data_IF_314004296284
#
_entry.id   IF_314004296284
#
_cell.length_a   1.000
_cell.length_b   1.000
_cell.length_c   1.000
_cell.angle_alpha   90.00
_cell.angle_beta   90.00
_cell.angle_gamma   90.00
#
_symmetry.space_group_name_H-M   'P 1'
#
loop_
_entity.id
_entity.type
_entity.pdbx_description
1 polymer ?
#
# COMPACT_ATOMS: atom_id res chain seq x y z
N UNK A 1 15.22 -0.90 28.83
CA UNK A 1 15.26 -1.37 27.23
C UNK A 1 15.76 -2.27 26.97
N UNK A 2 16.85 -3.25 27.27
CA UNK A 2 16.94 -4.49 26.70
C UNK A 2 16.29 -5.62 26.72
N UNK A 3 15.13 -4.97 27.68
CA UNK A 3 14.17 -6.62 27.18
C UNK A 3 12.55 -6.11 26.39
N UNK A 4 13.48 -4.82 25.97
CA UNK A 4 12.21 -4.47 24.72
C UNK A 4 12.49 -4.75 23.21
N UNK A 5 14.09 -5.33 23.63
CA UNK A 5 14.40 -5.40 21.98
C UNK A 5 14.74 -6.90 22.15
N UNK A 6 14.86 -7.47 22.96
CA UNK A 6 14.72 -9.12 23.05
C UNK A 6 13.17 -9.67 22.87
N UNK A 7 12.34 -9.30 22.30
CA UNK A 7 11.06 -9.51 22.04
C UNK A 7 10.44 -9.39 20.79
N UNK A 8 11.28 -8.42 19.94
CA UNK A 8 10.80 -8.27 18.59
C UNK A 8 10.71 -9.41 17.90
N UNK A 9 10.36 -10.62 17.87
CA UNK A 9 10.77 -12.00 17.14
C UNK A 9 10.03 -11.92 16.02
N UNK A 10 10.50 -11.11 15.03
CA UNK A 10 9.59 -11.42 13.73
C UNK A 10 9.49 -12.87 13.31
N UNK A 11 8.12 -13.62 13.02
CA UNK A 11 8.35 -14.92 13.32
C UNK A 11 8.66 -15.43 11.79
N UNK A 12 9.60 -16.59 11.96
CA UNK A 12 10.25 -17.04 10.73
C UNK A 12 9.50 -17.08 9.01
N UNK A 13 7.92 -17.23 9.32
CA UNK A 13 7.56 -17.36 8.32
C UNK A 13 7.11 -15.80 7.65
N UNK A 14 6.71 -15.13 8.53
CA UNK A 14 6.55 -13.51 8.37
C UNK A 14 8.38 -12.61 7.59
N UNK A 15 9.35 -13.80 8.72
CA UNK A 15 10.76 -13.02 7.53
C UNK A 15 10.83 -13.32 6.42
N UNK A 16 10.42 -15.12 5.83
CA UNK A 16 10.00 -15.29 4.59
C UNK A 16 9.69 -14.41 3.56
N UNK A 17 8.54 -13.84 3.90
CA UNK A 17 7.36 -13.04 3.19
C UNK A 17 8.37 -11.63 2.97
N UNK A 18 8.86 -11.18 3.85
CA UNK A 18 9.71 -10.04 3.77
C UNK A 18 10.66 -10.14 2.97
N UNK A 19 11.57 -11.34 2.96
CA UNK A 19 12.60 -11.42 1.93
C UNK A 19 11.93 -11.60 0.49
N UNK A 20 11.01 -12.03 0.58
CA UNK A 20 10.49 -12.37 -1.13
C UNK A 20 9.63 -10.98 -1.59
N UNK A 21 9.27 -10.83 -0.85
CA UNK A 21 9.13 -8.99 -1.25
C UNK A 21 10.27 -8.29 -1.68
N UNK A 22 11.75 -8.21 -0.47
CA UNK A 22 12.63 -7.78 -0.75
C UNK A 22 13.19 -7.90 -2.59
N UNK A 23 13.15 -9.33 -2.55
CA UNK A 23 13.85 -10.34 -3.65
C UNK A 23 13.11 -9.73 -5.13
N UNK A 24 12.04 -9.79 -5.13
CA UNK A 24 10.87 -9.77 -5.73
C UNK A 24 10.96 -8.25 -6.70
N UNK A 25 11.25 -7.19 -5.62
CA UNK A 25 11.29 -5.23 -5.79
C UNK A 25 12.63 -5.17 -6.34
N UNK A 26 13.71 -6.11 -5.63
CA UNK A 26 15.10 -6.06 -6.28
C UNK A 26 15.07 -6.47 -7.71
N UNK A 27 15.05 -7.59 -7.92
CA UNK A 27 14.89 -8.16 -9.68
C UNK A 27 14.09 -7.28 -10.42
N UNK A 28 12.96 -6.57 -9.85
CA UNK A 28 12.44 -5.41 -10.52
C UNK A 28 13.48 -4.02 -11.15
N UNK A 29 14.04 -3.94 -9.71
CA UNK A 29 14.92 -2.43 -10.15
C UNK A 29 16.11 -3.35 -10.98
N UNK A 30 16.85 -4.06 -10.62
CA UNK A 30 17.90 -4.38 -11.33
C UNK A 30 17.63 -4.94 -13.00
N UNK A 31 16.40 -5.25 -13.19
CA UNK A 31 15.94 -5.25 -14.33
C UNK A 31 15.69 -4.25 -14.85
N UNK A 32 15.71 -3.24 -14.79
CA UNK A 32 14.91 -1.60 -14.81
C UNK A 32 16.28 -1.41 -15.34
N UNK A 33 17.95 -0.89 -14.07
CA UNK A 33 19.11 -0.49 -14.08
C UNK A 33 19.55 -1.33 -15.22
N UNK A 34 19.34 -2.10 -15.99
CA UNK A 34 19.97 -3.08 -17.33
C UNK A 34 19.13 -2.67 -18.34
N UNK A 35 18.22 -2.71 -18.25
CA UNK A 35 17.14 -1.94 -19.08
C UNK A 35 18.04 -0.35 -19.59
N UNK A 36 17.94 0.46 -18.57
CA UNK A 36 18.86 1.99 -18.48
C UNK A 36 20.22 2.14 -19.41
N UNK A 37 20.86 0.58 -18.51
CA UNK A 37 22.33 0.46 -19.13
C UNK A 37 22.54 0.21 -20.48
N UNK A 38 21.77 -0.85 -21.16
CA UNK A 38 22.16 -1.74 -22.40
C UNK A 38 21.08 -0.52 -23.36
N UNK A 39 20.33 -0.12 -22.94
CA UNK A 39 19.05 1.16 -23.86
C UNK A 39 20.13 2.49 -24.55
N UNK A 40 20.58 2.65 -25.67
CA UNK A 40 21.42 3.59 -26.57
C UNK A 40 20.34 4.83 -26.92
N UNK A 41 18.81 4.81 -26.96
CA UNK A 41 18.24 5.26 -27.55
C UNK A 41 17.42 6.53 -26.57
N UNK A 42 16.96 7.68 -27.55
CA UNK A 42 16.53 8.83 -27.37
C UNK A 42 15.17 8.42 -26.23
N UNK A 43 14.38 7.51 -26.12
CA UNK A 43 13.06 7.42 -26.02
C UNK A 43 13.03 7.60 -24.20
N UNK A 44 13.17 8.77 -23.83
CA UNK A 44 14.00 9.23 -22.68
C UNK A 44 12.99 9.63 -21.45
N UNK A 45 11.76 9.75 -22.22
CA UNK A 45 10.23 10.11 -21.15
C UNK A 45 9.49 9.14 -21.24
N UNK A 46 9.85 7.60 -21.47
CA UNK A 46 9.45 6.40 -21.10
C UNK A 46 9.71 6.02 -19.74
N UNK A 47 10.45 6.14 -19.90
CA UNK A 47 11.64 5.53 -18.23
C UNK A 47 12.05 6.29 -17.42
N UNK A 48 11.59 7.60 -17.46
CA UNK A 48 11.81 8.75 -16.65
C UNK A 48 10.67 8.74 -15.44
N UNK A 49 9.98 9.76 -15.02
CA UNK A 49 9.08 10.15 -13.80
C UNK A 49 7.99 8.91 -13.56
N UNK A 50 7.66 8.06 -15.37
CA UNK A 50 6.98 7.34 -15.36
C UNK A 50 7.07 5.83 -14.25
N UNK A 51 8.51 5.59 -14.52
CA UNK A 51 9.04 4.55 -14.00
C UNK A 51 9.03 4.43 -12.42
N UNK A 52 9.38 5.20 -11.80
CA UNK A 52 9.12 5.59 -10.39
C UNK A 52 7.10 5.60 -10.25
N UNK A 53 6.74 6.37 -10.85
CA UNK A 53 5.11 5.61 -10.49
C UNK A 53 4.81 4.42 -10.88
N UNK A 54 5.36 3.42 -11.75
CA UNK A 54 4.98 2.48 -12.29
C UNK A 54 5.44 1.32 -11.02
N UNK A 55 6.59 1.46 -10.61
CA UNK A 55 7.54 0.93 -10.04
C UNK A 55 6.68 0.99 -8.18
N UNK A 56 6.30 1.87 -7.68
CA UNK A 56 5.46 2.58 -6.54
C UNK A 56 3.62 1.23 -6.56
N UNK A 57 3.21 1.60 -7.62
CA UNK A 57 1.90 0.97 -8.05
C UNK A 57 2.07 -0.71 -7.99
N UNK A 58 3.36 -1.05 -8.95
CA UNK A 58 3.49 -2.54 -8.59
C UNK A 58 3.62 -3.02 -7.34
N UNK A 59 4.73 -1.99 -6.17
CA UNK A 59 5.16 -2.68 -4.84
C UNK A 59 3.82 -2.99 -4.17
N UNK A 60 3.08 -1.03 -4.36
CA UNK A 60 1.83 -1.36 -3.64
C UNK A 60 0.54 -2.14 -3.94
N UNK A 61 0.86 -2.98 -5.21
CA UNK A 61 -0.03 -4.39 -5.70
C UNK A 61 0.74 -5.13 -4.49
N UNK A 62 2.01 -5.48 -4.78
CA UNK A 62 2.86 -6.91 -4.39
C UNK A 62 2.90 -6.94 -2.70
N UNK A 63 2.97 -5.63 -1.86
CA UNK A 63 2.65 -5.35 -0.71
C UNK A 63 0.76 -6.00 -0.44
N UNK A 64 -0.09 -5.40 -0.89
CA UNK A 64 -1.08 -5.70 -0.65
C UNK A 64 -1.52 -7.56 -0.62
N UNK A 65 -0.60 -8.16 -1.17
CA UNK A 65 -1.05 -9.71 -1.40
C UNK A 65 0.03 -10.11 -0.37
N UNK A 66 0.85 -9.71 -0.33
CA UNK A 66 2.14 -10.43 0.73
C UNK A 66 1.59 -10.16 2.05
N UNK A 67 1.10 -8.54 2.71
CA UNK A 67 0.33 -8.32 3.94
C UNK A 67 -0.84 -9.51 4.25
N UNK A 68 -1.52 -9.64 3.49
CA UNK A 68 -2.35 -10.94 3.50
C UNK A 68 -1.85 -12.23 3.84
N UNK A 69 -0.43 -12.41 3.26
CA UNK A 69 -0.04 -13.81 3.98
C UNK A 69 0.97 -13.49 5.24
N UNK A 70 1.19 -12.70 6.04
CA UNK A 70 1.31 -12.67 7.01
C UNK A 70 0.47 -13.17 8.33
N UNK A 71 1.49 -14.35 9.01
CA UNK A 71 0.59 -14.75 9.95
C UNK A 71 0.86 -13.71 11.32
N UNK A 72 -0.75 -13.81 11.97
CA UNK A 72 -0.75 -12.86 12.77
C UNK A 72 -1.21 -13.84 14.30
N UNK A 73 -0.15 -12.90 14.77
CA UNK A 73 -0.75 -13.77 16.54
C UNK A 73 -2.32 -13.16 17.24
N UNK A 74 -2.97 -13.96 17.64
CA UNK A 74 -4.03 -12.88 18.38
C UNK A 74 -3.76 -12.72 19.45
N UNK A 75 -4.37 -11.52 19.79
CA UNK A 75 -4.26 -10.67 20.85
C UNK A 75 -3.03 -9.60 21.06
N UNK A 76 -1.78 -9.55 20.05
CA UNK A 76 -0.74 -8.30 19.99
C UNK A 76 -0.76 -7.40 18.93
N UNK A 77 -1.91 -6.41 19.31
CA UNK A 77 -1.98 -5.61 18.16
C UNK A 77 -0.06 -5.05 18.05
N UNK A 78 0.18 -4.54 18.66
CA UNK A 78 1.46 -3.96 18.85
C UNK A 78 2.48 -4.49 18.05
N UNK A 79 2.38 -5.99 17.65
CA UNK A 79 3.52 -6.78 17.44
C UNK A 79 2.92 -6.79 15.69
N UNK A 80 1.90 -6.72 15.70
CA UNK A 80 1.46 -6.32 13.98
C UNK A 80 1.39 -5.18 13.55
N UNK A 81 1.18 -4.22 14.13
CA UNK A 81 1.79 -2.85 13.69
C UNK A 81 3.36 -2.76 13.77
N UNK A 82 4.12 -3.33 13.85
CA UNK A 82 5.54 -3.57 14.07
C UNK A 82 5.83 -4.09 12.56
N UNK A 83 4.96 -5.32 12.72
CA UNK A 83 5.50 -6.15 11.20
C UNK A 83 5.46 -5.43 9.75
N UNK A 84 3.94 -4.62 10.09
CA UNK A 84 3.59 -4.11 9.01
C UNK A 84 4.22 -2.83 8.47
N UNK A 85 4.98 -2.41 9.96
CA UNK A 85 5.89 -1.36 9.46
C UNK A 85 7.10 -1.39 8.70
N UNK A 86 7.96 -2.68 9.38
CA UNK A 86 9.28 -3.20 9.10
C UNK A 86 8.82 -3.55 7.39
N UNK A 87 7.66 -4.06 7.15
CA UNK A 87 7.36 -4.59 6.02
C UNK A 87 7.02 -3.44 5.20
N UNK A 88 6.41 -2.40 5.45
CA UNK A 88 6.33 -0.76 4.87
C UNK A 88 7.85 -0.31 3.94
N UNK A 89 8.72 -0.24 5.21
CA UNK A 89 9.60 0.63 5.48
C UNK A 89 10.60 -0.03 4.60
N UNK A 90 10.95 -1.65 4.60
CA UNK A 90 11.71 -2.48 3.53
C UNK A 90 11.98 -1.56 2.25
N UNK A 91 11.32 -1.29 1.72
CA UNK A 91 11.04 -0.94 0.26
C UNK A 91 11.98 0.23 0.20
N UNK A 92 12.07 1.04 1.53
CA UNK A 92 12.38 2.49 1.34
C UNK A 92 13.63 3.00 0.36
N UNK A 93 14.55 1.87 0.78
CA UNK A 93 16.49 1.88 -0.08
C UNK A 93 15.92 1.68 -1.78
N UNK A 94 15.17 0.53 -2.14
CA UNK A 94 14.59 0.79 -3.52
C UNK A 94 13.97 1.62 -4.20
N UNK A 95 12.90 2.27 -3.54
CA UNK A 95 12.19 3.43 -4.10
C UNK A 95 13.48 4.46 -3.76
N UNK A 96 14.19 4.81 -2.88
CA UNK A 96 15.32 5.70 -3.36
C UNK A 96 16.27 5.73 -4.46
N UNK A 97 16.67 4.47 -4.59
CA UNK A 97 17.31 4.17 -6.36
C UNK A 97 16.72 4.63 -7.25
N UNK A 98 15.67 4.25 -7.37
CA UNK A 98 14.71 4.33 -8.27
C UNK A 98 14.15 5.86 -8.64
N UNK A 99 14.04 6.41 -7.52
CA UNK A 99 13.93 8.14 -7.47
C UNK A 99 14.97 8.77 -7.65
N UNK A 100 16.56 8.59 -7.48
CA UNK A 100 17.74 9.01 -7.78
C UNK A 100 18.27 9.07 -9.34
N UNK A 101 17.91 7.38 -9.64
CA UNK A 101 18.12 7.36 -10.78
C UNK A 101 17.27 8.12 -12.08
N UNK A 102 15.85 8.65 -11.47
CA UNK A 102 15.10 9.33 -12.27
C UNK A 102 14.87 11.41 -11.54
N UNK A 103 16.22 11.27 -11.02
CA UNK A 103 16.04 13.12 -10.76
C UNK A 103 14.77 13.69 -10.36
N UNK A 104 14.29 12.31 -9.58
CA UNK A 104 12.83 13.31 -9.18
C UNK A 104 13.12 14.16 -7.38
N UNK A 105 13.84 15.47 -7.84
CA UNK A 105 14.52 16.42 -6.99
C UNK A 105 13.30 16.49 -5.57
N UNK A 106 12.04 16.51 -5.94
CA UNK A 106 10.72 16.84 -4.80
C UNK A 106 10.11 15.51 -4.43
N UNK A 107 11.31 14.65 -4.22
CA UNK A 107 10.59 13.27 -3.75
C UNK A 107 10.04 13.02 -2.55
N UNK A 108 8.61 12.83 -2.08
CA UNK A 108 8.19 13.24 -0.68
C UNK A 108 7.67 11.11 -0.55
N UNK A 109 8.30 10.39 -0.92
CA UNK A 109 8.27 8.82 -0.53
C UNK A 109 7.56 8.18 0.48
N UNK A 110 7.83 9.14 1.49
CA UNK A 110 7.37 9.25 2.76
C UNK A 110 5.66 9.36 3.12
N UNK A 111 5.62 10.16 1.72
CA UNK A 111 3.28 10.43 1.89
C UNK A 111 2.61 9.03 1.53
N UNK A 112 3.12 8.97 0.11
CA UNK A 112 2.67 7.12 -0.50
C UNK A 112 3.22 5.66 0.65
N UNK A 113 4.29 6.03 1.23
CA UNK A 113 4.25 4.82 2.51
C UNK A 113 3.46 4.89 3.54
N UNK A 114 3.06 6.51 3.54
CA UNK A 114 2.17 6.01 5.16
C UNK A 114 0.79 5.68 4.84
N UNK A 115 0.03 5.63 3.11
CA UNK A 115 -1.23 5.49 3.11
C UNK A 115 -0.96 3.69 2.80
N UNK A 116 0.52 3.08 2.41
CA UNK A 116 0.52 1.99 2.11
C UNK A 116 0.65 1.01 3.51
N UNK A 117 1.41 2.10 4.46
CA UNK A 117 1.16 1.69 5.89
C UNK A 117 0.03 1.11 6.94
N UNK A 118 -1.20 2.48 6.73
CA UNK A 118 -2.27 2.73 7.07
C UNK A 118 -2.88 1.30 6.26
N UNK A 119 -3.23 1.65 4.92
CA UNK A 119 -3.84 0.23 4.30
C UNK A 119 -3.09 -0.90 5.36
N UNK A 120 -2.08 -1.40 5.05
CA UNK A 120 -1.70 -2.39 5.41
C UNK A 120 -2.16 -3.02 7.13
N UNK A 121 -2.30 -2.03 8.00
CA UNK A 121 -2.49 -1.99 8.99
C UNK A 121 -4.22 -2.30 9.10
N UNK A 122 -4.95 -2.12 8.79
CA UNK A 122 -6.53 -2.10 7.97
C UNK A 122 -6.76 -3.55 7.65
N UNK A 123 -6.01 -4.29 6.77
CA UNK A 123 -6.02 -5.16 6.17
C UNK A 123 -5.66 -6.59 7.54
N UNK A 124 -5.04 -6.42 8.00
CA UNK A 124 -4.05 -6.90 9.53
C UNK A 124 -5.46 -6.93 10.37
N UNK A 125 -5.80 -6.02 10.56
CA UNK A 125 -7.01 -5.56 11.52
C UNK A 125 -7.96 -6.28 11.26
N UNK A 126 -8.68 -6.21 9.86
CA UNK A 126 -10.17 -6.87 9.60
C UNK A 126 -9.63 -8.30 9.32
N UNK A 127 -8.65 -8.93 8.72
CA UNK A 127 -7.88 -10.45 9.17
C UNK A 127 -8.32 -10.96 10.36
N UNK A 128 -6.98 -10.19 11.36
CA UNK A 128 -7.46 -10.93 12.78
C UNK A 128 -8.68 -11.02 13.25
N UNK A 129 -9.21 -9.63 13.00
CA UNK A 129 -11.29 -9.80 13.60
C UNK A 129 -12.04 -10.96 12.74
N UNK A 130 -11.52 -11.48 11.69
CA UNK A 130 -12.33 -12.30 11.06
C UNK A 130 -11.77 -13.69 11.16
N UNK A 131 -10.77 -14.02 11.58
CA UNK A 131 -10.06 -15.33 12.22
C UNK A 131 -10.70 -15.45 13.66
N UNK A 132 -11.04 -14.23 14.34
CA UNK A 132 -11.10 -14.80 15.64
C UNK A 132 -12.95 -15.04 15.42
N UNK A 133 -13.76 -15.06 14.63
CA UNK A 133 -15.02 -14.67 14.20
C UNK A 133 -14.95 -16.10 13.72
N UNK A 134 -14.87 -16.28 12.06
CA UNK A 134 -14.77 -18.02 11.85
C UNK A 134 -13.66 -17.56 11.08
N UNK A 135 -12.53 -18.87 10.77
CA UNK A 135 -11.45 -18.63 10.15
C UNK A 135 -11.80 -18.56 8.61
N UNK A 136 -13.03 -19.57 7.99
CA UNK A 136 -13.21 -19.48 6.45
C UNK A 136 -13.50 -18.07 6.19
N UNK A 137 -14.37 -17.46 7.02
CA UNK A 137 -14.61 -16.03 6.70
C UNK A 137 -13.59 -14.73 6.29
N UNK A 138 -12.19 -15.24 6.77
CA UNK A 138 -10.95 -14.61 5.85
C UNK A 138 -10.68 -14.58 4.54
N UNK A 139 -11.72 -15.67 4.13
CA UNK A 139 -11.72 -15.98 2.54
C UNK A 139 -12.21 -14.62 1.90
N UNK A 140 -12.86 -14.04 2.25
CA UNK A 140 -13.67 -12.93 2.14
C UNK A 140 -12.55 -11.59 2.03
N UNK A 141 -11.70 -11.71 3.24
CA UNK A 141 -11.05 -10.02 3.02
C UNK A 141 -10.33 -11.01 1.41
N UNK A 142 -9.34 -11.82 1.55
CA UNK A 142 -9.07 -12.22 0.42
C UNK A 142 -9.50 -11.73 -0.79
N UNK A 143 -10.94 -12.11 -0.87
CA UNK A 143 -11.51 -11.82 -2.17
C UNK A 143 -12.11 -10.65 -2.29
N UNK A 144 -12.05 -9.48 -1.61
CA UNK A 144 -12.20 -8.16 -1.63
C UNK A 144 -11.01 -7.43 -2.07
N UNK A 145 -9.72 -7.85 -1.58
CA UNK A 145 -8.50 -7.46 -1.78
C UNK A 145 -8.24 -7.79 -3.22
N UNK A 146 -8.49 -8.78 -3.66
CA UNK A 146 -8.67 -9.64 -4.96
C UNK A 146 -8.86 -8.77 -6.43
N UNK A 147 -10.74 -8.20 -5.69
CA UNK A 147 -11.60 -7.47 -6.42
C UNK A 147 -10.65 -6.01 -6.51
N UNK A 148 -9.96 -5.36 -5.29
CA UNK A 148 -9.73 -4.21 -4.87
C UNK A 148 -8.19 -3.98 -6.34
N UNK A 149 -7.37 -5.07 -6.04
CA UNK A 149 -6.07 -5.95 -7.20
C UNK A 149 -5.94 -5.35 -8.42
N UNK A 150 -7.06 -6.37 -8.80
CA UNK A 150 -7.40 -6.48 -10.11
C UNK A 150 -8.62 -5.27 -10.76
N UNK A 151 -9.20 -4.58 -9.95
CA UNK A 151 -9.32 -3.15 -10.24
C UNK A 151 -8.38 -2.44 -10.22
N UNK A 152 -7.71 -2.49 -9.66
CA UNK A 152 -5.87 -1.45 -9.52
C UNK A 152 -5.60 -1.95 -10.89
N UNK A 153 -4.99 -3.36 -11.26
CA UNK A 153 -4.53 -3.37 -12.20
C UNK A 153 -5.19 -3.06 -13.90
N UNK A 154 -6.77 -3.01 -13.67
CA UNK A 154 -7.16 -2.54 -14.70
C UNK A 154 -7.09 -1.11 -14.40
N UNK A 155 -6.98 -0.34 -14.16
CA UNK A 155 -6.89 1.13 -13.36
C UNK A 155 -5.34 1.40 -14.18
N UNK A 156 -4.45 0.60 -14.08
CA UNK A 156 -2.95 1.04 -14.11
C UNK A 156 -2.92 0.26 -15.72
N UNK A 157 -3.29 -0.92 -16.04
CA UNK A 157 -3.51 -0.43 -17.82
C UNK A 157 -4.18 0.50 -18.69
N UNK A 158 -5.18 0.63 -17.53
CA UNK A 158 -5.81 2.58 -17.89
C UNK A 158 -5.10 3.88 -18.21
N UNK A 159 -3.87 3.41 -17.51
CA UNK A 159 -2.99 4.57 -17.12
C UNK A 159 -1.56 4.54 -17.92
N UNK A 160 -1.40 3.40 -18.52
CA UNK A 160 -0.37 3.20 -19.58
C UNK A 160 -0.80 3.82 -20.66
N UNK A 161 -1.88 3.03 -21.11
CA UNK A 161 -2.88 3.14 -22.59
C UNK A 161 -3.18 4.60 -22.87
N UNK A 162 -3.58 5.33 -21.63
CA UNK A 162 -4.66 6.65 -21.84
C UNK A 162 -3.53 8.20 -21.42
N UNK A 163 -2.73 7.68 -21.18
CA UNK A 163 -1.44 9.17 -20.69
C UNK A 163 -2.23 10.31 -20.71
N UNK A 164 -2.89 10.41 -21.10
CA UNK A 164 -3.73 11.78 -21.96
C UNK A 164 -5.20 12.21 -21.45
N UNK A 165 -5.82 10.90 -21.96
CA UNK A 165 -7.63 11.05 -21.63
C UNK A 165 -8.22 10.44 -20.79
N UNK A 166 -7.78 9.35 -20.27
CA UNK A 166 -9.01 8.69 -18.72
C UNK A 166 -8.45 9.79 -17.59
N UNK A 167 -7.15 10.21 -17.64
CA UNK A 167 -6.71 10.75 -16.32
C UNK A 167 -6.97 12.50 -16.20
N UNK A 168 -6.99 13.01 -16.82
CA UNK A 168 -7.56 14.40 -17.08
C UNK A 168 -9.18 14.08 -16.58
N UNK A 169 -9.75 13.02 -16.70
CA UNK A 169 -11.03 12.55 -15.66
C UNK A 169 -10.80 12.13 -14.80
N UNK A 170 -10.13 11.60 -14.45
CA UNK A 170 -9.58 10.35 -13.04
C UNK A 170 -9.77 11.80 -11.54
N UNK A 171 -8.53 12.92 -11.95
CA UNK A 171 -8.30 14.05 -11.06
C UNK A 171 -9.17 15.53 -11.71
N UNK A 172 -10.63 15.37 -12.66
CA UNK A 172 -11.08 16.53 -12.94
C UNK A 172 -12.27 16.35 -11.28
N UNK A 173 -12.39 17.75 -11.71
CA UNK A 173 -13.37 18.17 -10.57
C UNK A 173 -14.82 17.79 -10.35
N UNK A 174 -15.04 16.97 -11.20
CA UNK A 174 -16.36 16.06 -11.44
C UNK A 174 -16.17 14.61 -10.81
N UNK A 175 -15.52 14.14 -10.80
CA UNK A 175 -14.98 12.90 -9.95
C UNK A 175 -16.14 12.65 -8.63
N UNK A 176 -16.78 11.62 -8.39
CA UNK A 176 -17.31 11.32 -7.09
C UNK A 176 -16.14 11.21 -5.91
N UNK A 177 -16.29 11.93 -4.75
CA UNK A 177 -15.17 12.17 -4.20
C UNK A 177 -14.87 11.02 -3.19
N UNK A 178 -16.33 10.23 -3.12
CA UNK A 178 -16.05 8.67 -2.87
C UNK A 178 -15.26 8.01 -3.42
N UNK A 179 -14.53 7.90 -4.05
CA UNK A 179 -13.88 6.85 -4.88
C UNK A 179 -12.35 6.74 -4.42
N UNK A 180 -11.67 8.07 -3.71
CA UNK A 180 -10.42 8.92 -3.40
C UNK A 180 -10.53 7.75 -1.65
N UNK A 181 -11.96 7.15 -1.13
CA UNK A 181 -11.15 5.97 -0.30
C UNK A 181 -10.58 5.26 -0.87
N UNK A 182 -10.31 4.44 -1.82
CA UNK A 182 -9.31 3.53 -2.64
C UNK A 182 -8.16 4.04 -2.42
N UNK A 183 -7.29 3.19 -1.66
CA UNK A 183 -5.80 3.71 -1.52
C UNK A 183 -4.87 3.54 -2.63
N UNK A 184 -5.14 2.53 -3.84
CA UNK A 184 -4.54 2.72 -4.71
C UNK A 184 -5.10 4.46 -5.83
N UNK A 185 -6.44 4.72 -5.92
CA UNK A 185 -6.35 5.72 -6.37
C UNK A 185 -5.73 7.34 -5.58
N UNK A 186 -6.03 7.14 -4.69
CA UNK A 186 -5.22 8.24 -3.63
C UNK A 186 -4.07 8.22 -3.70
N UNK A 187 -2.82 6.99 -4.11
CA UNK A 187 -1.55 7.07 -3.89
C UNK A 187 -1.41 7.50 -5.61
N UNK A 188 -2.04 6.85 -6.63
CA UNK A 188 -2.11 7.53 -8.08
C UNK A 188 -1.69 9.21 -8.23
N UNK A 189 -3.03 9.54 -7.42
CA UNK A 189 -3.24 11.11 -7.34
C UNK A 189 -1.68 11.94 -6.47
N UNK A 190 -1.36 11.16 -5.74
CA UNK A 190 -0.32 12.23 -5.27
C UNK A 190 1.02 11.57 -6.17
N UNK A 191 1.14 11.06 -6.42
CA UNK A 191 2.37 10.74 -7.54
C UNK A 191 2.19 11.66 -8.32
N UNK A 192 1.82 11.39 -9.02
CA UNK A 192 1.15 12.49 -10.43
C UNK A 192 1.31 14.03 -10.16
N UNK A 193 0.73 14.46 -8.56
CA UNK A 193 1.29 16.06 -7.76
C UNK A 193 2.92 15.73 -7.66
N UNK A 194 3.79 14.73 -7.08
CA UNK A 194 4.93 15.12 -7.23
C UNK A 194 5.48 14.54 -8.29
N UNK A 195 5.14 14.40 -9.37
CA UNK A 195 5.46 14.60 -11.03
C UNK A 195 5.13 15.77 -11.59
N UNK A 196 5.09 16.86 -10.53
CA UNK A 196 4.47 18.25 -11.37
C UNK A 196 3.19 18.23 -12.36
N UNK A 197 2.50 17.30 -12.40
CA UNK A 197 1.10 17.31 -13.45
C UNK A 197 0.17 18.23 -12.74
N UNK A 198 -0.78 18.31 -13.27
CA UNK A 198 -1.76 19.35 -13.14
C UNK A 198 -2.84 18.19 -12.27
N UNK A 199 -2.91 18.93 -11.22
CA UNK A 199 -3.72 18.31 -9.91
C UNK A 199 -4.46 19.27 -9.32
N UNK A 200 -5.94 19.14 -9.97
CA UNK A 200 -7.04 20.17 -9.88
C UNK A 200 -7.91 20.24 -8.59
N UNK A 201 -7.75 18.56 -7.73
CA UNK A 201 -8.20 18.42 -6.71
C UNK A 201 -7.33 18.49 -5.30
N UNK A 202 -5.63 18.54 -5.61
CA UNK A 202 -4.59 19.05 -4.51
C UNK A 202 -4.45 17.43 -3.49
N UNK A 203 -4.43 17.95 -2.29
CA UNK A 203 -4.45 17.07 -1.04
C UNK A 203 -5.41 16.54 -0.46
N UNK A 204 -7.05 16.71 -1.56
CA UNK A 204 -8.06 16.13 -0.52
C UNK A 204 -7.97 14.70 -0.59
N UNK A 205 -7.64 13.98 -2.08
CA UNK A 205 -7.82 12.62 -1.79
C UNK A 205 -7.19 11.35 -0.61
N UNK A 206 -5.97 12.73 -0.28
CA UNK A 206 -5.71 12.16 1.01
C UNK A 206 -5.87 12.01 2.26
N UNK A 207 -6.73 13.31 2.21
CA UNK A 207 -7.29 13.70 3.46
C UNK A 207 -8.85 12.89 3.55
N UNK A 208 -9.04 12.73 2.33
CA UNK A 208 -10.53 11.73 2.53
C UNK A 208 -10.20 10.12 2.52
N UNK A 209 -9.20 9.99 2.36
CA UNK A 209 -8.43 8.55 2.56
C UNK A 209 -8.56 8.30 4.09
N UNK A 210 -8.08 9.23 4.77
CA UNK A 210 -7.58 9.58 5.84
C UNK A 210 -8.22 9.37 6.67
N UNK A 211 -9.11 10.06 6.88
CA UNK A 211 -10.38 10.68 7.65
C UNK A 211 -11.36 9.02 7.78
N UNK A 212 -11.45 8.81 6.38
CA UNK A 212 -12.84 7.32 5.85
C UNK A 212 -11.94 6.02 7.16
N UNK A 213 -10.16 6.04 6.59
CA UNK A 213 -10.19 4.62 7.38
C UNK A 213 -9.60 4.80 8.74
N UNK A 214 -9.37 6.06 9.05
CA UNK A 214 -8.81 6.25 10.98
C UNK A 214 -10.49 6.25 11.27
N UNK A 215 -11.62 7.08 10.91
CA UNK A 215 -12.88 6.32 11.32
C UNK A 215 -13.50 4.95 11.55
N UNK A 216 -13.35 4.49 10.19
CA UNK A 216 -13.45 2.95 10.29
C UNK A 216 -12.78 2.06 11.32
N UNK A 217 -11.76 2.42 11.48
CA UNK A 217 -11.01 1.99 12.65
C UNK A 217 -11.74 1.48 14.22
N UNK A 218 -11.33 3.11 14.03
CA UNK A 218 -12.05 3.66 15.69
C UNK A 218 -13.31 2.84 15.47
N UNK A 219 -14.10 2.76 14.77
CA UNK A 219 -15.44 1.72 14.51
C UNK A 219 -15.48 0.54 14.83
N UNK A 220 -14.46 -0.47 14.48
CA UNK A 220 -14.36 -1.84 14.58
C UNK A 220 -13.34 -1.57 15.84
N UNK A 221 -13.10 -0.54 16.60
CA UNK A 221 -12.36 -1.13 17.76
C UNK A 221 -13.42 -1.15 18.59
N UNK A 222 -14.57 0.09 18.47
CA UNK A 222 -15.64 0.43 19.41
C UNK A 222 -16.52 -0.76 19.18
N UNK A 223 -16.89 -1.60 18.22
CA UNK A 223 -17.34 -3.04 17.94
C UNK A 223 -16.80 -4.20 18.29
N UNK A 224 -15.96 -4.03 18.42
CA UNK A 224 -14.84 -5.69 19.21
C UNK A 224 -15.40 -5.41 20.94
N UNK A 225 -14.97 -4.29 21.05
CA UNK A 225 -14.91 -3.64 22.41
C UNK A 225 -16.78 -4.32 23.00
N UNK A 226 -17.70 -3.63 22.42
CA UNK A 226 -18.99 -3.69 22.88
C UNK A 226 -19.22 -5.75 23.06
N UNK A 227 -18.97 -6.27 21.59
CA UNK A 227 -18.98 -7.40 22.04
C UNK A 227 -18.44 -8.56 22.83
N UNK A 228 -16.99 -8.12 23.03
CA UNK A 228 -16.53 -8.49 24.33
C UNK A 228 -17.45 -8.37 25.44
N UNK A 229 -17.86 -7.33 25.53
CA UNK A 229 -18.06 -7.02 27.37
C UNK A 229 -19.55 -7.14 26.92
N UNK A 230 -20.58 -7.78 26.10
CA UNK A 230 -21.76 -8.66 26.10
C UNK A 230 -21.54 -10.08 26.62
N UNK A 231 -20.37 -10.85 25.93
CA UNK A 231 -19.59 -12.09 26.38
C UNK A 231 -19.64 -12.31 27.41
N UNK A 232 -18.91 -11.53 28.47
CA UNK A 232 -19.02 -11.47 29.72
C UNK A 232 -20.18 -11.45 30.68
N UNK A 233 -21.23 -10.97 29.95
CA UNK A 233 -22.71 -11.13 30.86
C UNK A 233 -23.19 -12.02 30.57
N UNK A 234 -23.36 -12.84 29.21
CA UNK A 234 -23.94 -14.40 29.07
C UNK A 234 -22.87 -15.31 29.57
N UNK A 235 -22.40 -15.43 30.39
CA UNK A 235 -21.53 -16.37 30.67
C UNK A 235 -20.98 -16.48 32.57
#
# INVERSE_FOLDING_TARGET
>A
MNKLVEKISIKEENRRICILDLCISASVVVAYLVIVAVKNSSEESLFGMGFYAFFFLFQFILYTILVQALKIEEGNYIDSLLQVGVFTLGILPLLMVVAYGNQIGRLQPLLPLSIQYLWGIILVNIKQRLAAIDKKKVCYVNLFNFVVMVGGMMLFYLFYQYKSLVLVSVFDKRIPKGFFINPLLTIIGILRTQMGEVNHIGYVPVMLFLLFWIFFEILLFCISKYRMMRRSQDG
#
